data_IF_862119758935
#
_entry.id   IF_862119758935
#
_cell.length_a   1.000
_cell.length_b   1.000
_cell.length_c   1.000
_cell.angle_alpha   90.00
_cell.angle_beta   90.00
_cell.angle_gamma   90.00
#
_symmetry.space_group_name_H-M   'P 1'
#
loop_
_entity.id
_entity.type
_entity.pdbx_description
1 polymer ?
#
# COMPACT_ATOMS: atom_id res chain seq x y z
N UNK A 1 -23.61 18.46 -18.51
CA UNK A 1 -22.69 18.53 -19.49
C UNK A 1 -23.41 18.22 -20.87
N UNK A 2 -22.79 18.77 -21.65
CA UNK A 2 -23.56 18.21 -23.11
C UNK A 2 -23.15 17.73 -23.68
N UNK A 3 -23.40 16.60 -24.63
CA UNK A 3 -22.58 15.15 -25.59
C UNK A 3 -23.11 15.67 -26.27
N UNK A 4 -22.30 15.75 -27.84
CA UNK A 4 -22.46 15.46 -29.08
C UNK A 4 -21.83 15.01 -30.11
N UNK A 5 -22.12 14.34 -31.48
CA UNK A 5 -20.87 13.62 -32.12
C UNK A 5 -20.12 14.25 -32.62
N UNK A 6 -18.84 14.42 -32.78
CA UNK A 6 -17.98 14.91 -33.53
C UNK A 6 -17.06 13.80 -34.25
N UNK A 7 -17.29 14.00 -35.25
CA UNK A 7 -16.33 12.96 -36.74
C UNK A 7 -16.63 11.14 -35.82
N UNK A 8 -14.95 10.70 -35.62
CA UNK A 8 -14.99 9.55 -35.47
C UNK A 8 -15.43 9.27 -33.82
N UNK A 9 -15.98 9.87 -33.08
CA UNK A 9 -16.20 10.02 -31.43
C UNK A 9 -16.96 10.85 -31.06
N UNK A 10 -17.13 11.35 -29.84
CA UNK A 10 -18.28 11.40 -29.04
C UNK A 10 -17.53 12.89 -28.21
N UNK A 11 -17.77 14.03 -28.24
CA UNK A 11 -17.29 15.00 -27.38
C UNK A 11 -18.23 15.26 -26.06
N UNK A 12 -18.08 15.31 -24.97
CA UNK A 12 -18.99 16.06 -24.20
C UNK A 12 -17.88 17.31 -23.24
N UNK A 13 -18.90 18.51 -23.15
CA UNK A 13 -17.88 19.39 -23.06
C UNK A 13 -19.42 19.78 -21.62
N UNK A 14 -18.28 20.08 -20.46
CA UNK A 14 -18.71 20.60 -19.18
C UNK A 14 -19.28 21.80 -19.38
N UNK A 15 -20.70 22.08 -18.76
CA UNK A 15 -21.18 23.35 -18.50
C UNK A 15 -20.75 23.70 -16.97
N UNK A 16 -19.90 25.15 -17.01
CA UNK A 16 -19.28 25.82 -16.23
C UNK A 16 -20.33 26.40 -15.35
N UNK A 17 -21.25 25.46 -14.69
CA UNK A 17 -22.42 26.09 -13.84
C UNK A 17 -21.44 25.42 -12.53
N UNK A 18 -20.71 26.27 -11.90
CA UNK A 18 -20.03 26.07 -10.45
C UNK A 18 -20.83 24.49 -9.91
N UNK A 19 -19.94 23.73 -10.37
CA UNK A 19 -20.37 22.59 -9.51
C UNK A 19 -20.01 22.08 -8.25
N UNK A 20 -20.88 21.95 -7.36
CA UNK A 20 -20.84 21.13 -6.08
C UNK A 20 -20.70 19.90 -6.04
N UNK A 21 -19.50 19.46 -5.30
CA UNK A 21 -19.07 18.04 -4.84
C UNK A 21 -18.70 18.50 -3.87
N UNK A 22 -19.48 16.98 -2.84
CA UNK A 22 -19.12 17.09 -1.51
C UNK A 22 -19.38 18.22 -0.93
N UNK A 23 -20.18 19.09 -0.58
CA UNK A 23 -20.25 20.30 -0.08
C UNK A 23 -19.14 21.21 -0.88
N UNK A 24 -18.32 20.94 -1.76
CA UNK A 24 -17.57 22.17 -1.64
C UNK A 24 -17.66 22.86 -3.56
N UNK A 25 -17.65 24.32 -3.65
CA UNK A 25 -17.96 24.44 -5.19
C UNK A 25 -16.76 24.65 -5.78
N UNK A 26 -17.03 24.39 -6.85
CA UNK A 26 -15.29 24.59 -7.81
C UNK A 26 -15.95 24.90 -9.09
N UNK A 27 -14.83 25.35 -9.65
CA UNK A 27 -15.21 26.34 -10.96
C UNK A 27 -14.26 25.89 -12.29
N UNK A 28 -14.88 25.65 -13.22
CA UNK A 28 -14.27 25.48 -14.38
C UNK A 28 -13.56 26.43 -14.87
N UNK A 29 -12.78 25.75 -15.53
CA UNK A 29 -12.07 26.98 -16.32
C UNK A 29 -12.66 27.03 -17.91
N UNK A 30 -13.52 28.51 -18.34
CA UNK A 30 -14.50 28.10 -19.36
C UNK A 30 -13.59 27.58 -20.92
N UNK A 31 -12.18 27.37 -20.79
CA UNK A 31 -11.38 27.31 -21.99
C UNK A 31 -11.24 25.62 -21.95
N UNK A 32 -11.14 25.31 -20.61
CA UNK A 32 -10.42 23.68 -20.38
C UNK A 32 -11.32 23.04 -19.89
N UNK A 33 -12.49 22.45 -20.66
CA UNK A 33 -13.56 21.81 -20.03
C UNK A 33 -14.43 20.90 -20.87
N UNK A 34 -13.73 20.11 -21.73
CA UNK A 34 -13.88 19.48 -22.52
C UNK A 34 -13.46 17.82 -22.71
N UNK A 35 -13.85 16.67 -23.00
CA UNK A 35 -13.49 15.30 -22.83
C UNK A 35 -14.09 15.14 -24.60
N UNK A 36 -13.26 14.08 -25.19
CA UNK A 36 -13.47 13.59 -26.53
C UNK A 36 -13.22 12.09 -26.66
N UNK A 37 -13.90 11.58 -26.59
CA UNK A 37 -13.78 10.13 -26.91
C UNK A 37 -14.00 9.48 -28.36
N UNK A 38 -13.11 9.19 -28.61
CA UNK A 38 -12.80 8.27 -29.69
C UNK A 38 -12.96 6.76 -30.23
N UNK A 39 -13.60 6.64 -31.03
CA UNK A 39 -13.81 5.51 -31.45
C UNK A 39 -12.96 4.15 -31.35
N UNK A 40 -11.72 4.41 -31.00
CA UNK A 40 -10.76 3.80 -31.13
C UNK A 40 -10.62 3.50 -29.56
N UNK A 41 -11.56 4.16 -28.57
CA UNK A 41 -11.33 4.16 -27.61
C UNK A 41 -10.25 5.00 -26.60
N UNK A 42 -9.46 5.86 -27.62
CA UNK A 42 -8.51 6.87 -27.66
C UNK A 42 -9.47 8.15 -26.74
N UNK A 43 -8.73 8.78 -25.50
CA UNK A 43 -9.81 9.90 -24.77
C UNK A 43 -8.82 11.12 -24.90
N UNK A 44 -9.23 11.87 -25.57
CA UNK A 44 -8.44 13.30 -25.64
C UNK A 44 -9.60 13.91 -24.30
N UNK A 45 -8.71 14.75 -22.96
CA UNK A 45 -9.19 15.37 -22.32
C UNK A 45 -9.07 16.68 -22.02
N UNK A 46 -9.74 17.80 -21.75
CA UNK A 46 -8.90 19.06 -21.24
C UNK A 46 -9.91 19.38 -20.55
N UNK A 47 -9.68 19.38 -19.01
CA UNK A 47 -10.53 19.43 -18.01
C UNK A 47 -9.68 20.29 -16.71
N UNK A 48 -10.12 21.51 -16.41
CA UNK A 48 -9.53 21.82 -15.24
C UNK A 48 -10.94 22.54 -14.58
N UNK A 49 -10.49 21.85 -13.27
CA UNK A 49 -11.28 22.41 -12.36
C UNK A 49 -10.94 22.59 -11.06
N UNK A 50 -11.22 23.40 -10.18
CA UNK A 50 -10.51 24.08 -9.01
C UNK A 50 -11.52 24.84 -8.34
N UNK A 51 -11.46 25.03 -7.00
CA UNK A 51 -11.88 25.58 -6.07
C UNK A 51 -11.21 27.18 -5.74
N UNK A 52 -11.60 28.09 -5.14
CA UNK A 52 -11.03 29.49 -4.77
C UNK A 52 -9.55 28.97 -3.36
N UNK A 53 -9.58 27.75 -3.20
CA UNK A 53 -8.57 27.63 -2.19
C UNK A 53 -7.70 27.09 -3.05
N UNK A 54 -7.84 26.28 -4.19
CA UNK A 54 -6.84 25.41 -5.21
C UNK A 54 -6.97 24.01 -4.98
N UNK A 55 -7.70 23.84 -4.32
CA UNK A 55 -8.18 22.54 -4.78
C UNK A 55 -8.94 21.62 -5.63
N UNK A 56 -8.46 20.51 -5.93
CA UNK A 56 -9.40 20.46 -7.39
C UNK A 56 -8.44 19.33 -8.19
N UNK A 57 -8.78 19.33 -9.86
CA UNK A 57 -8.41 18.34 -10.72
C UNK A 57 -7.82 18.51 -12.22
N UNK A 58 -7.03 18.38 -12.81
CA UNK A 58 -6.93 19.05 -14.22
C UNK A 58 -6.38 17.42 -14.82
N UNK A 59 -6.88 16.91 -15.85
CA UNK A 59 -6.90 16.12 -16.61
C UNK A 59 -6.72 16.65 -18.08
N UNK A 60 -5.30 16.33 -18.99
CA UNK A 60 -4.83 16.74 -20.25
C UNK A 60 -4.15 15.73 -20.68
N UNK A 61 -4.62 16.37 -22.07
CA UNK A 61 -4.42 14.95 -22.94
C UNK A 61 -3.20 16.08 -23.68
N UNK A 62 -1.71 15.59 -24.35
CA UNK A 62 -0.72 16.33 -24.77
C UNK A 62 -1.33 16.63 -26.17
N UNK A 63 -1.25 17.73 -26.66
CA UNK A 63 -1.48 18.44 -27.81
C UNK A 63 -0.55 17.82 -28.92
N UNK A 64 -1.14 17.33 -30.12
CA UNK A 64 -0.20 16.99 -30.87
C UNK A 64 0.44 16.13 -30.72
N UNK A 65 0.32 14.94 -30.18
CA UNK A 65 0.62 13.49 -30.34
C UNK A 65 -0.78 12.83 -31.24
N UNK A 66 0.33 12.47 -32.10
CA UNK A 66 -0.49 11.49 -33.41
C UNK A 66 0.33 9.89 -33.01
N UNK A 67 0.99 9.87 -32.15
CA UNK A 67 1.96 8.41 -32.55
C UNK A 67 1.24 7.90 -31.05
N UNK A 68 0.90 8.21 -29.84
CA UNK A 68 0.58 6.89 -28.67
C UNK A 68 -1.20 6.82 -29.07
N UNK A 69 -1.03 5.49 -28.87
CA UNK A 69 -2.91 5.33 -28.16
C UNK A 69 -3.20 6.04 -26.85
N UNK A 70 -3.01 6.56 -25.98
CA UNK A 70 -3.07 7.47 -25.09
C UNK A 70 -1.97 8.03 -24.81
N UNK A 71 -1.97 9.51 -24.13
CA UNK A 71 -1.18 10.34 -23.49
C UNK A 71 -1.86 11.21 -22.66
N UNK A 72 -2.18 11.21 -21.51
CA UNK A 72 -2.48 12.11 -20.52
C UNK A 72 -2.01 12.24 -19.41
N UNK A 73 -1.92 13.76 -18.99
CA UNK A 73 -1.24 14.24 -18.06
C UNK A 73 -2.55 14.15 -16.89
N UNK A 74 -2.51 13.59 -15.69
CA UNK A 74 -3.53 14.07 -14.21
C UNK A 74 -3.10 14.90 -13.39
N UNK A 75 -3.84 15.43 -12.65
CA UNK A 75 -3.43 16.70 -11.44
C UNK A 75 -4.82 16.41 -10.51
N UNK A 76 -4.23 15.74 -9.08
CA UNK A 76 -5.24 16.02 -8.24
C UNK A 76 -4.24 17.04 -7.06
N UNK A 77 -5.28 18.04 -6.20
CA UNK A 77 -4.52 18.85 -5.69
C UNK A 77 -5.58 18.77 -3.92
N UNK A 78 -4.71 18.61 -3.43
CA UNK A 78 -5.21 18.56 -1.90
C UNK A 78 -7.35 18.22 -1.70
N UNK A 79 -7.24 17.22 -2.52
CA UNK A 79 -8.57 16.97 -1.94
C UNK A 79 -8.66 16.72 -0.92
N UNK A 80 -9.49 16.56 0.33
CA UNK A 80 -10.10 16.55 1.57
C UNK A 80 -10.54 15.30 1.14
N UNK A 81 -10.36 14.10 1.99
CA UNK A 81 -10.87 12.54 1.75
C UNK A 81 -11.95 12.50 2.01
N UNK A 82 -12.35 13.37 3.84
CA UNK A 82 -13.07 12.97 4.15
C UNK A 82 -14.88 14.03 3.58
N UNK A 83 -14.49 14.31 2.43
CA UNK A 83 -15.62 15.36 2.11
C UNK A 83 -16.10 14.01 0.50
N UNK A 84 -15.09 13.58 0.46
CA UNK A 84 -15.47 12.15 -0.91
C UNK A 84 -16.02 10.89 0.29
N UNK A 85 -15.46 10.56 1.07
CA UNK A 85 -16.12 9.12 1.91
C UNK A 85 -17.08 9.55 2.64
N UNK A 86 -17.15 10.88 2.91
CA UNK A 86 -18.75 10.82 3.72
C UNK A 86 -19.92 10.43 2.93
N UNK A 87 -19.56 10.64 1.67
CA UNK A 87 -21.06 10.63 0.61
C UNK A 87 -21.17 9.17 0.18
N UNK A 88 -20.07 8.51 0.67
CA UNK A 88 -20.71 6.61 0.45
C UNK A 88 -20.47 6.26 1.50
N UNK A 89 -21.84 5.26 1.51
CA UNK A 89 -22.60 4.59 2.33
C UNK A 89 -21.83 3.46 2.97
N UNK A 90 -20.95 3.13 3.79
CA UNK A 90 -20.48 1.74 4.30
C UNK A 90 -19.07 2.11 4.48
N UNK A 91 -18.84 3.52 4.31
CA UNK A 91 -16.88 3.76 3.81
C UNK A 91 -16.48 3.99 4.89
N UNK A 92 -15.72 3.23 5.41
CA UNK A 92 -14.88 3.70 6.92
C UNK A 92 -14.07 5.04 6.84
N UNK A 93 -14.05 5.97 7.86
CA UNK A 93 -13.93 7.31 8.18
C UNK A 93 -12.67 7.51 7.89
N UNK A 94 -12.21 8.19 6.52
CA UNK A 94 -10.64 7.93 5.92
C UNK A 94 -10.67 9.88 5.96
N UNK A 95 -9.98 10.60 6.73
CA UNK A 95 -9.07 11.84 6.65
C UNK A 95 -7.76 12.09 6.42
N UNK A 96 -7.36 13.21 5.65
CA UNK A 96 -6.54 13.56 5.20
C UNK A 96 -6.74 14.67 3.79
N UNK A 97 -5.50 15.41 3.39
CA UNK A 97 -5.23 16.17 2.28
C UNK A 97 -4.63 15.36 0.96
N UNK A 98 -5.37 14.58 -0.20
CA UNK A 98 -4.55 13.61 -1.44
C UNK A 98 -4.40 14.45 -2.30
N UNK A 99 -3.34 14.50 -2.99
CA UNK A 99 -2.70 14.95 -3.72
C UNK A 99 -2.31 13.43 -4.89
N UNK A 100 -2.15 13.76 -6.21
CA UNK A 100 -1.89 12.63 -7.33
C UNK A 100 -1.24 14.13 -8.49
N UNK A 101 0.07 13.63 -8.53
CA UNK A 101 0.02 13.46 -10.02
C UNK A 101 0.74 12.53 -11.18
N UNK A 102 0.22 12.44 -12.18
CA UNK A 102 0.42 11.18 -12.84
C UNK A 102 0.91 11.21 -14.66
N UNK A 103 1.64 11.01 -15.11
CA UNK A 103 2.00 11.16 -16.55
C UNK A 103 1.68 9.61 -17.04
N UNK A 104 0.62 9.35 -18.47
CA UNK A 104 0.52 7.90 -18.42
C UNK A 104 0.58 8.21 -20.38
N UNK A 105 1.32 7.37 -21.12
CA UNK A 105 1.76 7.00 -22.49
C UNK A 105 1.51 5.68 -22.64
N UNK A 106 0.40 5.51 -23.61
CA UNK A 106 0.15 4.11 -24.42
C UNK A 106 0.44 4.51 -25.72
N UNK A 107 1.36 3.54 -26.15
CA UNK A 107 1.85 2.92 -27.93
C UNK A 107 1.03 1.72 -28.22
N UNK A 108 1.17 1.13 -29.23
CA UNK A 108 1.00 -0.10 -29.88
C UNK A 108 2.18 -1.04 -29.12
N UNK A 109 2.98 -0.44 -28.30
CA UNK A 109 3.83 -1.87 -27.75
C UNK A 109 4.04 -1.75 -26.43
N UNK A 110 4.25 -0.39 -26.03
CA UNK A 110 4.70 -0.07 -24.82
C UNK A 110 3.69 0.79 -23.81
N UNK A 111 3.99 0.64 -22.88
CA UNK A 111 3.37 1.28 -21.53
C UNK A 111 4.10 2.07 -20.91
N UNK A 112 4.28 3.35 -20.24
CA UNK A 112 5.19 4.30 -19.45
C UNK A 112 4.10 5.06 -18.50
N UNK A 113 4.60 4.76 -17.14
CA UNK A 113 3.69 5.80 -16.24
C UNK A 113 4.83 5.91 -15.66
N UNK A 114 4.39 7.80 -15.17
CA UNK A 114 5.23 8.26 -13.93
C UNK A 114 4.05 8.53 -13.30
N UNK A 115 3.56 8.31 -11.62
CA UNK A 115 2.59 8.95 -10.66
C UNK A 115 3.48 8.66 -9.45
N UNK A 116 3.13 9.81 -9.17
CA UNK A 116 3.04 10.27 -7.81
C UNK A 116 2.17 10.79 -6.99
N UNK A 117 1.39 10.34 -5.99
CA UNK A 117 0.64 10.22 -4.86
C UNK A 117 0.90 10.66 -3.64
N UNK A 118 0.33 11.16 -2.74
CA UNK A 118 0.14 11.90 -1.34
C UNK A 118 -0.90 12.01 -0.45
N UNK A 119 -0.65 11.59 0.57
CA UNK A 119 -1.82 12.14 1.75
C UNK A 119 -1.63 12.69 3.09
N UNK A 120 -1.87 13.78 3.11
CA UNK A 120 -1.08 14.31 4.22
C UNK A 120 -2.14 14.51 5.19
N UNK A 121 -1.61 14.11 6.38
CA UNK A 121 -2.30 13.77 7.67
C UNK A 121 -3.11 12.80 7.84
N UNK A 122 -3.13 11.73 6.96
CA UNK A 122 -3.58 10.67 6.93
C UNK A 122 -4.49 9.77 8.50
N UNK A 123 -5.57 10.06 8.72
CA UNK A 123 -6.19 8.99 9.52
C UNK A 123 -7.12 8.39 8.67
N UNK A 124 -7.22 6.82 9.31
CA UNK A 124 -8.40 6.06 9.22
C UNK A 124 -9.20 5.25 10.77
N UNK A 125 -9.85 5.83 10.95
CA UNK A 125 -11.51 5.34 11.72
C UNK A 125 -10.80 6.36 13.12
N UNK A 126 -10.19 7.42 12.71
CA UNK A 126 -9.89 8.38 13.99
C UNK A 126 -8.67 7.84 14.61
N UNK A 127 -7.52 7.31 13.69
CA UNK A 127 -6.32 6.65 14.45
C UNK A 127 -5.64 7.16 13.21
N UNK A 128 -4.31 8.02 13.54
CA UNK A 128 -3.74 8.89 12.76
C UNK A 128 -2.50 7.75 12.35
N UNK A 129 -2.68 8.34 10.94
CA UNK A 129 -1.12 7.08 10.62
C UNK A 129 -0.33 8.17 9.99
N UNK A 130 -0.23 9.67 10.04
CA UNK A 130 0.63 10.42 9.09
C UNK A 130 0.44 10.36 8.06
N UNK A 131 1.82 11.70 7.32
CA UNK A 131 2.05 11.80 5.75
C UNK A 131 1.91 10.18 5.45
N UNK A 132 1.70 10.31 4.38
CA UNK A 132 2.01 9.01 3.28
C UNK A 132 1.93 9.41 1.60
N UNK A 133 3.58 8.89 0.97
CA UNK A 133 3.62 9.33 -0.28
C UNK A 133 4.24 8.28 -0.62
N UNK A 134 3.27 7.90 -2.13
CA UNK A 134 3.80 6.43 -3.29
C UNK A 134 4.25 7.36 -4.15
N UNK A 135 5.21 7.07 -4.94
CA UNK A 135 5.84 7.07 -6.21
C UNK A 135 6.18 6.11 -6.83
N UNK A 136 5.45 5.77 -8.31
CA UNK A 136 5.92 5.00 -9.09
C UNK A 136 6.00 5.25 -10.40
N UNK A 137 7.19 4.72 -10.88
CA UNK A 137 7.64 4.20 -12.39
C UNK A 137 7.49 3.06 -13.44
N UNK A 138 6.98 3.77 -14.33
CA UNK A 138 6.64 2.02 -15.27
C UNK A 138 7.14 2.42 -16.64
N UNK A 139 8.83 2.08 -17.10
CA UNK A 139 9.32 2.61 -18.38
C UNK A 139 9.73 1.37 -19.74
N UNK A 140 9.52 1.72 -20.49
CA UNK A 140 9.79 0.90 -21.63
C UNK A 140 11.16 0.92 -21.65
N UNK A 141 11.93 -0.51 -21.94
CA UNK A 141 13.43 -0.29 -22.29
C UNK A 141 13.80 -1.42 -23.62
N UNK A 142 14.84 -1.37 -23.99
CA UNK A 142 15.18 -2.22 -24.86
C UNK A 142 14.99 -3.31 -24.65
N UNK A 143 14.71 -4.28 -26.50
CA UNK A 143 14.22 -5.60 -26.76
C UNK A 143 12.95 -5.76 -25.86
N UNK A 144 11.70 -5.00 -25.67
CA UNK A 144 10.53 -5.12 -24.76
C UNK A 144 10.81 -5.34 -23.59
N UNK A 145 11.79 -5.11 -22.47
CA UNK A 145 11.65 -5.21 -21.20
C UNK A 145 11.30 -3.94 -20.72
N UNK A 146 10.72 -4.07 -19.19
CA UNK A 146 9.87 -2.55 -18.76
C UNK A 146 10.63 -2.88 -17.52
N UNK A 147 11.16 -1.85 -16.99
CA UNK A 147 11.12 -1.21 -15.79
C UNK A 147 10.47 -0.50 -14.53
N UNK A 148 10.21 -0.72 -13.88
CA UNK A 148 9.56 -0.57 -12.52
C UNK A 148 10.49 0.20 -11.76
N UNK A 149 10.09 1.30 -10.89
CA UNK A 149 10.57 2.00 -9.53
C UNK A 149 9.93 2.18 -8.95
N UNK A 150 9.83 1.93 -7.61
CA UNK A 150 8.87 2.67 -6.65
C UNK A 150 9.08 2.55 -5.44
N UNK A 151 8.29 3.69 -4.59
CA UNK A 151 9.13 4.02 -3.19
C UNK A 151 7.94 4.54 -2.40
N UNK A 152 7.74 4.53 -0.85
CA UNK A 152 6.83 4.54 -0.26
C UNK A 152 7.58 5.20 1.52
N UNK A 153 6.92 6.56 1.18
CA UNK A 153 7.56 7.74 2.25
C UNK A 153 6.80 7.47 3.20
N UNK A 154 6.86 7.37 4.33
CA UNK A 154 5.83 7.50 5.57
C UNK A 154 6.75 8.47 6.43
N UNK A 155 5.36 9.96 6.78
CA UNK A 155 6.40 10.71 7.83
C UNK A 155 7.87 11.36 6.92
N UNK A 156 7.77 12.00 6.23
CA UNK A 156 8.77 12.15 5.32
C UNK A 156 10.43 11.23 5.18
N UNK A 157 10.14 10.25 6.12
CA UNK A 157 11.48 9.06 5.47
C UNK A 157 10.94 7.56 4.65
N UNK A 158 11.62 7.55 3.89
CA UNK A 158 11.95 6.78 3.10
C UNK A 158 11.90 5.16 3.49
N UNK A 159 10.66 4.62 3.57
CA UNK A 159 10.24 3.01 4.43
C UNK A 159 10.20 2.01 3.63
N UNK A 160 9.93 1.81 2.22
CA UNK A 160 10.04 1.24 1.07
C UNK A 160 10.62 1.75 -0.36
N UNK A 161 11.22 0.75 -0.92
CA UNK A 161 11.63 1.55 -1.92
C UNK A 161 11.95 -0.31 -2.88
N UNK A 162 11.57 -0.10 -4.34
CA UNK A 162 11.48 -1.76 -5.20
C UNK A 162 11.68 -1.06 -6.65
N UNK A 163 13.05 -1.30 -6.32
CA UNK A 163 13.20 -1.35 -8.74
C UNK A 163 13.10 -2.74 -9.18
N UNK A 164 12.78 -2.82 -10.19
CA UNK A 164 12.17 -4.25 -10.97
C UNK A 164 12.12 -3.94 -12.02
N UNK A 165 12.36 -5.25 -12.55
CA UNK A 165 12.71 -4.91 -14.43
C UNK A 165 11.42 -6.07 -14.82
N UNK A 166 10.58 -5.90 -15.85
CA UNK A 166 10.01 -7.14 -16.71
C UNK A 166 10.44 -7.71 -17.69
N UNK A 167 10.62 -8.82 -18.31
CA UNK A 167 11.60 -9.20 -19.08
C UNK A 167 10.87 -10.10 -20.18
N UNK A 168 10.40 -10.04 -21.34
CA UNK A 168 9.46 -10.90 -22.08
C UNK A 168 10.33 -12.02 -22.42
N UNK A 169 9.57 -12.79 -22.02
CA UNK A 169 9.98 -14.52 -22.69
C UNK A 169 9.59 -14.80 -23.82
N UNK A 170 10.16 -15.99 -24.36
CA UNK A 170 10.26 -16.84 -25.80
C UNK A 170 8.54 -18.12 -25.32
N UNK A 171 7.97 -17.82 -24.08
CA UNK A 171 7.14 -18.54 -23.67
C UNK A 171 6.00 -17.89 -23.52
N UNK A 172 5.74 -16.33 -23.72
CA UNK A 172 4.56 -15.55 -23.69
C UNK A 172 4.47 -15.63 -22.28
N UNK A 173 5.27 -15.96 -21.07
CA UNK A 173 5.33 -15.40 -19.84
C UNK A 173 6.59 -14.73 -19.21
N UNK A 174 6.24 -13.29 -18.92
CA UNK A 174 7.08 -11.96 -18.58
C UNK A 174 7.62 -12.46 -17.50
N UNK A 175 8.95 -12.57 -17.37
CA UNK A 175 9.88 -13.05 -16.34
C UNK A 175 9.63 -11.54 -15.36
N UNK A 176 9.56 -11.75 -14.08
CA UNK A 176 9.71 -10.48 -13.20
C UNK A 176 11.18 -10.89 -12.28
N UNK A 177 11.56 -9.25 -12.24
CA UNK A 177 12.98 -9.11 -11.20
C UNK A 177 12.63 -8.14 -10.63
N UNK A 178 12.22 -7.75 -9.10
CA UNK A 178 12.05 -6.92 -8.41
C UNK A 178 12.88 -7.04 -7.31
N UNK A 179 13.48 -6.03 -7.05
CA UNK A 179 14.74 -5.66 -5.62
C UNK A 179 13.73 -4.96 -4.73
N UNK A 180 13.74 -5.31 -3.18
CA UNK A 180 12.39 -4.29 -2.63
C UNK A 180 13.46 -4.31 -1.39
N UNK A 181 13.48 -2.94 -0.90
CA UNK A 181 14.71 -2.71 0.50
C UNK A 181 13.10 -1.87 1.34
N UNK A 182 13.07 -2.81 2.78
CA UNK A 182 12.45 -1.80 3.85
C UNK A 182 13.43 -1.57 5.10
N UNK A 183 13.17 0.02 5.14
CA UNK A 183 13.92 0.79 6.15
C UNK A 183 13.09 1.13 6.91
N UNK A 184 13.24 0.67 8.45
CA UNK A 184 12.64 1.42 9.63
C UNK A 184 10.68 1.69 8.96
N UNK A 185 10.26 0.05 8.32
CA UNK A 185 8.90 0.83 8.00
C UNK A 185 7.92 0.13 9.85
N UNK A 186 6.87 1.09 10.22
CA UNK A 186 6.74 1.03 10.89
C UNK A 186 5.55 0.43 10.94
N UNK A 187 5.41 -0.67 12.27
CA UNK A 187 4.35 -1.82 12.03
C UNK A 187 3.16 -0.64 13.04
N UNK A 188 3.40 0.04 13.21
CA UNK A 188 2.27 1.07 14.20
C UNK A 188 1.32 1.40 13.17
N UNK A 189 1.69 1.49 11.81
CA UNK A 189 0.60 1.67 10.66
C UNK A 189 -0.32 0.65 10.97
N UNK A 190 -0.22 -0.75 10.75
CA UNK A 190 -1.08 -1.75 11.19
C UNK A 190 -2.02 -1.77 11.82
N UNK A 191 -2.28 -1.04 12.83
CA UNK A 191 -3.05 -0.52 13.72
C UNK A 191 -4.23 -0.54 13.82
N UNK A 192 -4.76 0.62 12.86
CA UNK A 192 -5.55 0.97 12.19
C UNK A 192 -6.56 0.22 11.35
N UNK A 193 -6.03 -1.10 10.76
CA UNK A 193 -6.86 -2.05 10.64
C UNK A 193 -6.95 -3.05 11.54
N UNK A 194 -6.81 -3.20 12.60
CA UNK A 194 -7.27 -4.03 13.73
C UNK A 194 -8.55 -3.55 14.64
N UNK A 195 -9.88 -4.27 14.55
CA UNK A 195 -10.84 -4.03 14.97
C UNK A 195 -10.35 -4.20 16.94
N UNK A 196 -11.30 -2.51 17.23
CA UNK A 196 -11.15 -2.72 18.55
C UNK A 196 -10.45 -2.57 19.25
N UNK A 197 -9.00 -2.52 18.97
CA UNK A 197 -7.78 -1.93 19.07
C UNK A 197 -7.86 -3.18 19.89
N UNK A 198 -7.68 -4.42 19.91
CA UNK A 198 -7.78 -5.70 20.50
C UNK A 198 -6.12 -5.64 21.17
N UNK A 199 -5.46 -5.52 20.43
CA UNK A 199 -4.00 -5.46 20.40
C UNK A 199 -3.21 -4.24 19.59
N UNK A 200 -2.02 -3.78 19.93
CA UNK A 200 -1.21 -2.83 19.67
C UNK A 200 -0.12 -3.07 18.86
N UNK A 201 0.19 -2.99 17.88
CA UNK A 201 2.13 -2.81 17.40
C UNK A 201 2.59 -2.23 17.29
N UNK A 202 3.40 -2.37 18.04
CA UNK A 202 4.80 -0.95 17.41
C UNK A 202 6.00 -1.66 17.30
N UNK A 203 6.92 -0.80 17.24
CA UNK A 203 8.35 -0.98 16.13
C UNK A 203 8.47 -1.11 15.05
N UNK A 204 9.16 -1.34 14.62
CA UNK A 204 9.78 -1.65 12.70
C UNK A 204 10.64 -2.38 12.28
N UNK A 205 10.19 -2.48 10.82
CA UNK A 205 10.19 -3.88 10.03
C UNK A 205 11.67 -3.22 9.17
N UNK A 206 12.75 -3.87 9.21
CA UNK A 206 13.43 -3.68 7.92
C UNK A 206 13.56 -5.04 7.51
N UNK A 207 14.11 -5.08 5.86
CA UNK A 207 14.48 -6.31 5.53
C UNK A 207 14.50 -6.14 4.23
N UNK A 208 15.43 -7.05 3.27
CA UNK A 208 15.57 -6.97 1.85
C UNK A 208 14.72 -8.54 0.89
N UNK A 209 13.76 -7.58 0.35
CA UNK A 209 13.45 -9.22 -0.64
C UNK A 209 14.14 -9.02 -2.21
N UNK A 210 13.99 -9.84 -2.47
CA UNK A 210 14.29 -10.63 -4.17
C UNK A 210 12.90 -10.89 -4.90
N UNK A 211 12.14 -10.54 -5.76
CA UNK A 211 10.72 -11.52 -5.98
C UNK A 211 11.48 -11.39 -7.92
N UNK A 212 11.15 -12.94 -8.07
CA UNK A 212 11.69 -13.32 -9.30
C UNK A 212 10.62 -14.03 -9.44
N UNK A 213 11.04 -14.75 -10.82
CA UNK A 213 9.83 -15.34 -11.87
C UNK A 213 8.77 -15.29 -12.38
N UNK A 214 7.65 -15.69 -12.65
CA UNK A 214 6.55 -15.19 -13.57
C UNK A 214 5.41 -14.56 -12.72
N UNK A 215 5.26 -13.62 -13.28
CA UNK A 215 4.16 -12.60 -12.28
C UNK A 215 2.61 -13.97 -12.17
N UNK A 216 2.54 -14.41 -12.37
CA UNK A 216 1.60 -15.38 -11.99
C UNK A 216 1.92 -15.79 -10.81
N UNK A 217 3.43 -16.60 -10.92
CA UNK A 217 4.19 -17.41 -10.04
C UNK A 217 5.34 -16.59 -9.45
N UNK A 218 5.30 -15.75 -8.36
CA UNK A 218 6.40 -15.10 -8.21
C UNK A 218 7.38 -15.74 -6.95
N UNK A 219 8.27 -15.97 -7.34
CA UNK A 219 8.77 -16.56 -6.08
C UNK A 219 9.67 -15.34 -5.25
N UNK A 220 9.50 -15.58 -4.07
CA UNK A 220 10.02 -14.53 -3.12
C UNK A 220 11.30 -15.14 -2.44
N UNK A 221 12.24 -14.54 -2.06
CA UNK A 221 13.38 -14.66 -1.25
C UNK A 221 13.69 -13.38 -0.28
N UNK A 222 14.86 -13.55 0.18
CA UNK A 222 14.95 -12.20 1.67
C UNK A 222 15.13 -12.70 2.34
N UNK A 223 15.07 -11.57 3.54
CA UNK A 223 14.77 -11.52 5.04
C UNK A 223 14.39 -10.61 5.63
N UNK A 224 13.89 -10.40 6.79
CA UNK A 224 12.99 -9.73 7.25
C UNK A 224 13.72 -9.68 8.96
N UNK A 225 13.48 -8.17 9.32
CA UNK A 225 14.23 -8.31 10.94
C UNK A 225 13.30 -7.23 11.64
N UNK A 226 13.11 -7.53 12.82
CA UNK A 226 11.59 -6.74 13.75
C UNK A 226 12.43 -6.19 14.44
N UNK A 227 12.67 -5.18 14.47
CA UNK A 227 13.47 -3.96 15.72
C UNK A 227 12.36 -3.64 16.03
N UNK A 228 12.73 -3.88 17.03
CA UNK A 228 12.02 -3.58 18.85
C UNK A 228 10.60 -3.57 18.58
N UNK A 229 9.49 -4.68 17.87
CA UNK A 229 8.74 -4.78 17.80
C UNK A 229 8.17 -5.68 18.80
N UNK A 230 6.93 -5.22 18.93
CA UNK A 230 5.82 -5.51 19.96
C UNK A 230 4.79 -5.18 20.55
N UNK A 231 3.83 -6.57 20.71
CA UNK A 231 2.45 -6.72 20.83
C UNK A 231 1.98 -6.55 21.77
N UNK A 232 1.42 -5.56 22.16
CA UNK A 232 0.17 -5.59 23.59
C UNK A 232 -1.06 -5.42 23.35
N UNK A 233 -1.48 -6.92 24.09
CA UNK A 233 -2.92 -7.08 24.59
C UNK A 233 -3.39 -5.99 25.40
N UNK A 234 -4.26 -5.07 25.01
CA UNK A 234 -4.92 -4.29 26.37
C UNK A 234 -6.38 -5.33 27.67
N UNK A 235 -6.63 -6.44 27.03
CA UNK A 235 -7.35 -7.39 27.58
C UNK A 235 -6.80 -7.80 28.21
N UNK A 236 -6.07 -8.70 28.00
CA UNK A 236 -4.92 -9.47 28.71
C UNK A 236 -3.82 -8.99 29.64
N UNK A 237 -3.47 -7.54 29.47
CA UNK A 237 -2.77 -7.10 30.22
C UNK A 237 -1.17 -7.36 29.47
N UNK A 238 -1.30 -8.31 28.08
CA UNK A 238 0.08 -9.04 27.93
C UNK A 238 1.25 -8.24 26.99
N UNK A 239 2.12 -8.36 26.91
CA UNK A 239 3.30 -7.33 26.06
C UNK A 239 4.17 -8.39 25.61
N UNK A 240 4.24 -8.86 24.31
CA UNK A 240 5.20 -9.88 23.59
C UNK A 240 5.77 -8.78 22.67
N UNK A 241 7.36 -9.59 23.13
CA UNK A 241 8.18 -8.51 22.44
C UNK A 241 8.90 -9.51 21.52
N UNK A 242 9.33 -9.58 20.34
CA UNK A 242 9.49 -10.18 19.50
C UNK A 242 11.39 -10.54 19.31
N UNK A 243 12.07 -11.11 18.70
CA UNK A 243 13.44 -11.37 18.53
C UNK A 243 13.82 -10.46 17.24
N UNK A 244 14.87 -9.63 17.52
CA UNK A 244 15.79 -9.26 16.15
C UNK A 244 16.30 -9.58 15.44
N UNK A 245 16.48 -10.98 15.69
CA UNK A 245 16.81 -12.12 14.72
C UNK A 245 16.36 -11.93 13.05
N UNK A 246 17.17 -11.60 12.42
CA UNK A 246 16.42 -12.14 10.99
C UNK A 246 15.54 -13.30 10.86
N UNK A 247 14.58 -13.10 10.41
CA UNK A 247 13.50 -13.98 9.18
C UNK A 247 13.29 -14.45 8.02
N UNK A 248 14.29 -15.36 7.68
CA UNK A 248 14.43 -15.64 6.30
C UNK A 248 13.05 -15.81 5.31
N UNK A 249 13.43 -15.51 4.00
CA UNK A 249 12.27 -15.87 3.09
C UNK A 249 13.15 -16.65 2.18
N UNK A 250 12.60 -18.34 1.92
CA UNK A 250 13.21 -18.78 0.77
C UNK A 250 12.23 -19.25 0.41
N UNK A 251 11.51 -19.23 -1.08
CA UNK A 251 10.69 -19.37 -2.29
C UNK A 251 9.13 -19.71 -1.85
N UNK A 252 9.10 -18.28 -1.08
CA UNK A 252 7.65 -18.11 -0.63
C UNK A 252 7.69 -19.38 0.99
N UNK A 253 8.56 -18.79 1.66
CA UNK A 253 8.70 -19.55 2.78
C UNK A 253 8.93 -19.00 4.17
N UNK A 254 8.32 -18.61 4.74
CA UNK A 254 9.07 -17.55 6.35
C UNK A 254 9.90 -18.65 6.94
N UNK A 255 11.02 -18.68 7.33
CA UNK A 255 11.67 -19.84 7.91
C UNK A 255 12.28 -19.35 9.51
N UNK A 256 11.89 -20.48 10.04
CA UNK A 256 12.36 -19.91 11.79
C UNK A 256 13.04 -20.73 12.71
N UNK A 257 14.13 -20.44 12.68
CA UNK A 257 15.61 -20.70 13.40
C UNK A 257 15.48 -20.43 15.06
N UNK A 258 14.78 -21.11 15.80
CA UNK A 258 14.48 -20.84 17.22
C UNK A 258 14.32 -18.97 17.37
N UNK A 259 13.07 -18.43 16.69
CA UNK A 259 12.35 -17.38 16.73
C UNK A 259 11.84 -17.39 18.06
N UNK A 260 12.80 -16.02 18.84
CA UNK A 260 12.01 -16.02 20.36
C UNK A 260 10.82 -14.85 20.69
N UNK A 261 10.25 -14.84 21.14
CA UNK A 261 9.27 -14.38 21.61
C UNK A 261 9.15 -14.07 23.00
N UNK A 262 9.36 -12.89 23.46
CA UNK A 262 9.59 -12.71 24.79
C UNK A 262 8.51 -11.86 25.83
N UNK A 263 7.89 -12.02 27.01
CA UNK A 263 7.15 -10.98 27.84
C UNK A 263 7.92 -10.51 28.85
N UNK A 264 7.41 -10.61 30.22
CA UNK A 264 8.21 -9.31 31.14
C UNK A 264 9.57 -10.61 31.40
N UNK A 265 9.29 -11.94 31.36
CA UNK A 265 10.25 -12.66 32.01
C UNK A 265 11.61 -12.69 31.01
N UNK A 266 12.07 -13.47 30.86
CA UNK A 266 13.84 -13.94 30.30
C UNK A 266 13.39 -14.99 29.27
N UNK A 267 12.53 -16.10 29.91
CA UNK A 267 12.23 -17.31 28.85
C UNK A 267 11.24 -17.45 28.02
N UNK A 268 11.98 -17.00 26.91
CA UNK A 268 11.20 -17.12 25.55
C UNK A 268 10.04 -17.90 25.16
N UNK A 269 9.57 -17.86 24.72
CA UNK A 269 8.50 -18.97 23.53
C UNK A 269 9.15 -18.42 22.59
N UNK A 270 9.37 -20.18 22.00
CA UNK A 270 10.33 -20.02 20.48
C UNK A 270 9.82 -20.88 19.46
N UNK A 271 10.02 -20.86 18.20
CA UNK A 271 9.55 -21.04 17.12
C UNK A 271 10.39 -21.42 16.10
N UNK A 272 10.51 -23.03 15.86
CA UNK A 272 11.22 -23.75 14.69
C UNK A 272 10.26 -23.88 13.91
N UNK A 273 10.90 -24.05 12.62
CA UNK A 273 10.02 -24.26 11.45
C UNK A 273 10.19 -23.33 10.42
N UNK A 274 8.67 -23.85 9.15
CA UNK A 274 8.57 -22.94 8.65
C UNK A 274 6.75 -22.37 8.12
N UNK A 275 6.70 -21.88 7.61
CA UNK A 275 5.23 -21.00 6.73
C UNK A 275 5.24 -21.10 5.62
N UNK A 276 4.74 -21.71 4.79
CA UNK A 276 4.52 -21.63 3.46
C UNK A 276 3.48 -21.05 2.75
N UNK A 277 3.83 -20.04 2.08
CA UNK A 277 2.61 -18.68 1.44
C UNK A 277 2.98 -19.04 -0.31
N UNK A 278 2.97 -19.72 -0.75
CA UNK A 278 2.95 -20.19 -2.28
C UNK A 278 1.71 -20.15 -2.37
N UNK A 279 0.92 -20.58 -1.86
CA UNK A 279 -0.18 -20.27 -2.12
C UNK A 279 -1.27 -19.37 -0.93
N UNK A 280 -1.51 -18.47 -0.92
CA UNK A 280 -1.67 -16.90 -0.20
C UNK A 280 -3.08 -17.31 0.56
N UNK A 281 -4.38 -18.17 -0.76
CA UNK A 281 -5.43 -18.46 -0.29
C UNK A 281 -5.11 -19.57 1.11
N UNK A 282 -4.31 -20.30 1.49
CA UNK A 282 -4.39 -21.83 1.89
C UNK A 282 -2.44 -21.62 2.30
N UNK A 283 -2.17 -21.03 3.00
CA UNK A 283 -1.20 -20.76 4.12
C UNK A 283 -0.66 -22.26 4.73
N UNK A 284 0.39 -22.79 4.31
CA UNK A 284 0.30 -24.15 5.05
C UNK A 284 1.96 -23.89 6.26
N UNK A 285 1.43 -24.51 7.20
CA UNK A 285 2.21 -23.94 8.74
C UNK A 285 3.22 -25.52 9.07
N UNK A 286 4.46 -25.80 9.30
CA UNK A 286 5.07 -26.95 9.89
C UNK A 286 5.92 -26.16 11.03
N UNK A 287 5.72 -26.11 12.16
CA UNK A 287 6.02 -25.49 13.42
C UNK A 287 5.88 -25.87 14.55
N UNK A 288 7.50 -26.31 15.35
CA UNK A 288 7.49 -26.82 16.73
C UNK A 288 7.55 -25.24 17.58
N UNK A 289 6.98 -25.73 18.39
CA UNK A 289 6.73 -24.73 19.44
C UNK A 289 7.27 -25.32 20.96
N UNK A 290 8.17 -24.30 21.72
CA UNK A 290 8.94 -24.90 23.22
C UNK A 290 8.65 -23.38 24.07
N UNK A 291 7.97 -23.73 25.23
CA UNK A 291 7.92 -22.71 26.14
C UNK A 291 8.33 -23.56 27.60
N UNK A 292 9.19 -23.09 28.24
CA UNK A 292 9.39 -23.61 29.47
C UNK A 292 9.38 -22.67 30.41
N UNK A 293 8.99 -22.48 31.65
CA UNK A 293 8.20 -21.44 32.52
C UNK A 293 8.34 -19.95 31.75
N UNK A 294 7.48 -20.40 30.81
CA UNK A 294 7.24 -18.96 30.00
C UNK A 294 6.24 -17.82 31.09
N UNK A 295 5.87 -17.10 31.17
CA UNK A 295 4.99 -15.98 31.62
C UNK A 295 4.33 -15.82 30.95
N UNK A 296 2.81 -16.23 30.60
CA UNK A 296 1.84 -16.42 29.69
C UNK A 296 1.13 -14.73 30.30
N UNK A 297 1.22 -14.75 31.50
CA UNK A 297 0.33 -13.03 32.00
C UNK A 297 1.31 -13.20 32.95
N UNK A 298 1.29 -11.62 33.06
CA UNK A 298 1.82 -10.88 34.56
C UNK A 298 0.90 -9.82 34.35
N UNK A 299 -0.08 -9.42 34.78
CA UNK A 299 -1.46 -8.30 35.05
C UNK A 299 -1.44 -8.13 35.56
N UNK A 300 -1.51 -6.42 36.30
CA UNK A 300 -2.35 -5.72 37.39
C UNK A 300 -3.37 -5.96 37.00
N UNK A 301 -4.11 -5.64 38.00
CA UNK A 301 -5.72 -5.36 38.24
C UNK A 301 -5.99 -4.07 37.96
N UNK A 302 -6.61 -3.45 36.79
CA UNK A 302 -7.44 -1.96 36.01
C UNK A 302 -8.41 -2.45 35.85
N UNK A 303 -9.20 -1.11 35.53
CA UNK A 303 -10.82 -1.18 35.17
C UNK A 303 -11.26 -1.78 34.13
N UNK A 304 -9.87 -2.10 33.05
CA UNK A 304 -10.44 -2.46 32.04
C UNK A 304 -9.79 -4.36 31.54
N UNK A 305 -8.66 -4.46 32.11
CA UNK A 305 -8.36 -5.94 32.56
C UNK A 305 -9.74 -7.13 32.63
N UNK A 306 -9.70 -7.82 31.55
CA UNK A 306 -10.46 -9.16 32.30
C UNK A 306 -9.74 -10.01 32.87
N UNK A 307 -8.32 -10.09 32.91
CA UNK A 307 -8.01 -11.34 33.74
C UNK A 307 -6.41 -10.26 34.59
N UNK A 308 -6.16 -10.81 36.00
CA UNK A 308 -5.28 -10.14 36.27
C UNK A 308 -4.39 -11.83 37.12
N UNK A 309 -2.82 -11.03 37.67
CA UNK A 309 -2.28 -12.05 38.08
C UNK A 309 -1.00 -12.38 37.42
N UNK A 310 -0.37 -13.42 37.65
CA UNK A 310 0.72 -14.83 37.35
C UNK A 310 0.69 -15.58 36.71
N UNK A 311 0.61 -15.71 35.23
CA UNK A 311 0.56 -17.34 34.86
C UNK A 311 1.65 -17.79 33.99
N UNK A 312 1.83 -18.59 34.30
CA UNK A 312 3.53 -19.30 33.79
C UNK A 312 3.05 -20.48 32.68
N UNK A 313 3.50 -20.85 31.51
CA UNK A 313 2.97 -22.25 30.97
C UNK A 313 4.26 -22.58 30.60
N UNK A 314 4.43 -24.11 30.82
CA UNK A 314 5.61 -25.18 30.00
C UNK A 314 4.54 -25.62 29.14
N UNK A 315 4.63 -25.49 27.74
CA UNK A 315 4.31 -25.97 26.36
C UNK A 315 5.45 -26.39 25.86
N UNK A 316 4.56 -27.54 24.58
CA UNK A 316 5.66 -27.91 23.15
C UNK A 316 3.75 -28.40 22.39
N UNK A 317 4.34 -27.86 21.20
CA UNK A 317 3.32 -28.20 20.25
C UNK A 317 4.01 -28.51 19.16
N UNK A 318 3.14 -28.88 18.17
CA UNK A 318 3.25 -29.09 17.03
C UNK A 318 2.33 -28.76 16.11
N UNK A 319 2.35 -28.05 14.71
CA UNK A 319 1.34 -27.55 13.86
C UNK A 319 2.03 -28.08 12.41
#
# INVERSE_FOLDING_TARGET
FEGHGKGNGIAFTLIPENPIVAFQRFHFNENHNWIYLHKNMRVYANVDMWDEEGMGFRVHSVPGDTVSLQNIDVEIRRIRLQEITSVLPYFPEITGLFSLEAHYIQTEKDLQLSAEASVDELTYERQRIGDVALGATWLPGEQGKQYLNAYLNHDQAEVLVADGKLVPTRTGKDSLEVNTTLEHFPLRVANVFIPDQMVTLSGDMDGNLNITGSTEQPLINGELVLDSVAVLSRQYGARFMFDNRPVQIKNNRLEFDKFAIYTTSKNPFTIDGYVDFRDMSRPMANLNMLAQNYTLLDAKRTRESLVYGKVFADFRATV
#
